data_IF_338203034899
#
_entry.id   IF_338203034899
#
_cell.length_a   1.000
_cell.length_b   1.000
_cell.length_c   1.000
_cell.angle_alpha   90.00
_cell.angle_beta   90.00
_cell.angle_gamma   90.00
#
_symmetry.space_group_name_H-M   'P 1'
#
loop_
_entity.id
_entity.type
_entity.pdbx_description
1 polymer ?
#
# COMPACT_ATOMS: atom_id res chain seq x y z
N UNK A 1 -17.19 -7.37 -21.28
CA UNK A 1 -17.74 -8.01 -20.50
C UNK A 1 -19.39 -7.92 -19.88
N UNK A 2 -20.45 -7.40 -20.66
CA UNK A 2 -21.33 -7.00 -20.14
C UNK A 2 -21.98 -7.24 -17.99
N UNK A 3 -22.51 -6.34 -17.07
CA UNK A 3 -23.38 -6.77 -15.92
C UNK A 3 -24.53 -7.97 -16.22
N UNK A 4 -25.15 -7.65 -17.28
CA UNK A 4 -25.94 -8.31 -17.97
C UNK A 4 -25.65 -10.15 -17.77
N UNK A 5 -24.56 -10.21 -18.11
CA UNK A 5 -24.07 -11.91 -18.43
C UNK A 5 -23.13 -12.41 -16.74
N UNK A 6 -23.03 -11.36 -15.92
CA UNK A 6 -22.77 -11.83 -14.64
C UNK A 6 -24.37 -12.08 -13.58
N UNK A 7 -25.39 -11.11 -14.15
CA UNK A 7 -26.67 -11.65 -13.66
C UNK A 7 -27.36 -12.62 -14.06
N UNK A 8 -27.14 -13.57 -15.14
CA UNK A 8 -27.56 -14.56 -15.86
C UNK A 8 -27.38 -15.72 -15.06
N UNK A 9 -25.67 -16.18 -14.28
CA UNK A 9 -25.06 -16.95 -13.48
C UNK A 9 -25.43 -17.31 -12.31
N UNK A 10 -25.75 -15.82 -11.28
CA UNK A 10 -25.83 -15.67 -9.85
C UNK A 10 -27.56 -15.95 -9.97
N UNK A 11 -28.25 -16.61 -8.88
CA UNK A 11 -29.48 -16.30 -8.70
C UNK A 11 -29.50 -14.94 -7.84
N UNK A 12 -31.28 -14.15 -8.04
CA UNK A 12 -30.99 -12.75 -7.70
C UNK A 12 -31.31 -12.97 -6.33
N UNK A 13 -31.01 -12.07 -4.99
CA UNK A 13 -30.75 -12.18 -4.06
C UNK A 13 -32.62 -12.30 -3.54
N UNK A 14 -33.19 -11.87 -4.04
CA UNK A 14 -34.76 -11.76 -3.95
C UNK A 14 -35.08 -13.57 -4.64
N UNK A 15 -34.35 -14.52 -5.14
CA UNK A 15 -34.96 -15.77 -5.43
C UNK A 15 -33.97 -16.65 -4.59
N UNK A 16 -33.45 -16.21 -3.71
CA UNK A 16 -32.31 -17.16 -2.64
C UNK A 16 -33.15 -17.15 -1.44
N UNK A 17 -33.64 -18.10 -1.11
CA UNK A 17 -33.85 -18.48 0.02
C UNK A 17 -33.56 -18.08 1.80
N UNK A 18 -33.68 -17.29 2.63
CA UNK A 18 -33.17 -16.94 3.39
C UNK A 18 -31.97 -15.86 3.62
N UNK A 19 -31.59 -15.32 2.52
CA UNK A 19 -30.80 -14.10 2.09
C UNK A 19 -31.84 -13.16 2.28
N UNK A 20 -31.70 -11.99 2.91
CA UNK A 20 -32.21 -10.67 2.98
C UNK A 20 -31.74 -9.93 1.84
N UNK A 21 -32.82 -9.14 0.96
CA UNK A 21 -32.31 -8.39 -0.12
C UNK A 21 -31.01 -7.49 -0.19
N UNK A 22 -30.21 -7.87 1.09
CA UNK A 22 -28.76 -7.19 0.94
C UNK A 22 -28.02 -8.10 1.06
N UNK A 23 -28.11 -9.40 0.78
CA UNK A 23 -26.96 -10.90 0.68
C UNK A 23 -26.58 -11.16 2.10
N UNK A 24 -27.43 -10.51 2.97
CA UNK A 24 -27.30 -11.46 4.37
C UNK A 24 -28.30 -12.32 4.76
N UNK A 25 -27.88 -12.96 6.20
CA UNK A 25 -28.62 -14.37 6.72
C UNK A 25 -29.06 -13.48 8.20
N UNK A 26 -30.37 -14.36 8.89
CA UNK A 26 -30.38 -14.19 10.24
C UNK A 26 -29.13 -14.93 10.98
N UNK A 27 -28.67 -14.14 11.86
CA UNK A 27 -28.11 -14.85 13.20
C UNK A 27 -27.97 -16.17 13.32
N UNK A 28 -27.84 -17.28 13.15
CA UNK A 28 -27.74 -18.61 13.01
C UNK A 28 -28.37 -19.37 12.27
N UNK A 29 -28.55 -18.72 10.82
CA UNK A 29 -28.95 -19.06 9.46
C UNK A 29 -27.18 -19.18 9.11
N UNK A 30 -26.97 -20.15 8.38
CA UNK A 30 -25.78 -20.43 7.67
C UNK A 30 -25.60 -19.87 6.44
N UNK A 31 -24.73 -18.34 7.10
CA UNK A 31 -24.59 -17.52 5.63
C UNK A 31 -24.01 -18.19 4.48
N UNK A 32 -24.37 -17.56 3.10
CA UNK A 32 -24.22 -18.35 1.69
C UNK A 32 -22.93 -18.66 1.35
N UNK A 33 -22.44 -19.40 0.81
CA UNK A 33 -21.06 -19.83 -0.07
C UNK A 33 -20.98 -18.79 -0.84
N UNK A 34 -20.61 -17.44 -0.45
CA UNK A 34 -19.62 -16.63 -1.09
C UNK A 34 -19.11 -15.84 -0.35
N UNK A 35 -17.41 -16.31 -0.60
CA UNK A 35 -16.61 -14.86 0.28
C UNK A 35 -16.45 -14.44 -1.45
N UNK A 36 -16.46 -12.94 -0.80
CA UNK A 36 -14.48 -12.36 -0.72
C UNK A 36 -14.94 -10.98 -0.75
N UNK A 37 -14.61 -10.34 0.13
CA UNK A 37 -13.84 -9.32 0.16
C UNK A 37 -12.33 -9.73 0.61
N UNK A 38 -11.73 -10.88 1.13
CA UNK A 38 -10.49 -11.52 1.47
C UNK A 38 -9.71 -11.60 -0.40
N UNK A 39 -9.15 -10.32 -0.97
CA UNK A 39 -8.87 -9.77 -1.79
C UNK A 39 -8.39 -8.44 -2.32
N UNK A 40 -9.48 -7.43 -1.59
CA UNK A 40 -9.35 -5.56 -2.02
C UNK A 40 -8.28 -5.46 -1.52
N UNK A 41 -7.29 -6.07 -1.03
CA UNK A 41 -6.29 -5.37 -0.28
C UNK A 41 -5.19 -6.10 -1.29
N UNK A 42 -4.32 -5.22 -2.01
CA UNK A 42 -3.28 -5.87 -2.38
C UNK A 42 -2.34 -5.99 -1.13
N UNK A 43 -1.46 -6.98 -2.02
CA UNK A 43 -0.59 -7.82 -0.66
C UNK A 43 0.70 -6.51 -0.48
N UNK A 44 0.44 -6.21 0.87
CA UNK A 44 1.43 -4.99 1.53
C UNK A 44 2.61 -5.03 1.20
N UNK A 45 3.53 -4.78 0.92
CA UNK A 45 5.18 -4.87 0.35
C UNK A 45 5.45 -4.66 1.99
N UNK A 46 6.33 -5.56 1.75
CA UNK A 46 6.74 -5.79 3.11
C UNK A 46 7.41 -4.97 3.51
N UNK A 47 7.32 -3.53 4.44
CA UNK A 47 8.04 -2.36 4.83
C UNK A 47 9.27 -3.10 5.89
N UNK A 48 10.62 -3.32 5.40
CA UNK A 48 12.27 -3.84 5.32
C UNK A 48 11.97 -2.06 6.64
N UNK A 49 12.87 -2.40 7.57
CA UNK A 49 13.53 -1.85 8.56
C UNK A 49 14.76 -1.20 8.03
N UNK A 50 15.09 -1.53 6.68
CA UNK A 50 15.80 -0.93 6.27
C UNK A 50 16.12 0.47 5.35
N UNK A 51 16.95 1.30 5.53
CA UNK A 51 17.53 2.34 4.80
C UNK A 51 17.73 2.26 3.41
N UNK A 52 16.65 2.53 2.16
CA UNK A 52 17.09 2.60 0.93
C UNK A 52 18.11 3.07 0.30
N UNK A 53 19.45 1.87 -0.65
CA UNK A 53 20.42 2.18 -1.26
C UNK A 53 20.51 3.76 -1.41
N UNK A 54 19.50 4.04 -2.20
CA UNK A 54 19.13 5.56 -2.86
C UNK A 54 19.29 6.87 -1.47
N UNK A 55 19.22 6.72 -0.86
CA UNK A 55 19.07 7.29 0.86
C UNK A 55 20.24 7.40 1.26
N UNK A 56 20.96 6.53 1.25
CA UNK A 56 22.48 6.21 2.21
C UNK A 56 23.23 6.63 0.97
N UNK A 57 22.91 7.16 -0.08
CA UNK A 57 24.01 7.32 -1.36
C UNK A 57 23.36 9.02 -1.33
N UNK A 58 22.25 9.56 -1.17
CA UNK A 58 22.27 10.85 -1.31
C UNK A 58 22.84 11.49 0.58
N UNK A 59 22.64 10.80 1.74
CA UNK A 59 23.66 11.18 2.69
C UNK A 59 24.71 11.11 2.74
N UNK A 60 25.80 10.11 2.08
CA UNK A 60 27.04 10.39 1.65
C UNK A 60 27.25 11.43 0.66
N UNK A 61 26.27 12.10 -0.12
CA UNK A 61 26.81 12.60 -1.02
C UNK A 61 26.71 14.66 -0.59
N UNK A 62 25.41 14.95 0.45
CA UNK A 62 25.51 15.60 1.19
C UNK A 62 26.56 15.62 2.30
N UNK A 63 26.78 14.86 2.68
CA UNK A 63 28.14 14.72 3.93
C UNK A 63 29.02 15.06 3.00
N UNK A 64 29.48 14.67 2.11
CA UNK A 64 31.13 15.27 1.12
C UNK A 64 30.87 16.55 0.71
N UNK A 65 29.42 16.91 0.13
CA UNK A 65 29.16 18.23 0.06
C UNK A 65 29.68 19.77 1.15
N UNK A 66 28.87 19.10 2.34
CA UNK A 66 29.10 19.77 3.64
C UNK A 66 30.79 20.19 3.85
N UNK A 67 31.17 18.57 3.96
CA UNK A 67 32.78 18.66 4.06
C UNK A 67 33.78 19.85 3.66
N UNK A 68 33.08 19.43 2.03
CA UNK A 68 34.05 20.65 1.23
C UNK A 68 33.79 21.68 1.42
N UNK A 69 32.86 22.21 1.79
CA UNK A 69 32.39 23.55 1.85
C UNK A 69 33.12 24.29 3.36
N UNK A 70 33.21 23.32 4.16
CA UNK A 70 34.13 23.33 5.53
C UNK A 70 35.10 23.65 5.16
N UNK A 71 36.26 22.97 4.32
CA UNK A 71 37.44 22.93 4.28
C UNK A 71 37.94 24.56 3.76
N UNK A 72 36.80 24.54 2.61
CA UNK A 72 36.85 26.13 1.73
C UNK A 72 36.64 27.13 3.00
N UNK A 73 35.81 27.14 3.37
CA UNK A 73 36.08 28.07 4.79
C UNK A 73 36.80 28.48 5.52
N UNK A 74 37.06 26.80 6.17
CA UNK A 74 38.64 26.69 7.35
C UNK A 74 39.66 27.64 6.26
N UNK A 75 39.99 27.25 4.98
CA UNK A 75 40.74 27.36 4.46
C UNK A 75 41.02 29.37 3.52
N UNK A 76 39.40 29.64 3.59
CA UNK A 76 39.76 31.03 3.36
C UNK A 76 39.93 32.20 4.91
N UNK A 77 39.65 31.64 6.06
CA UNK A 77 39.96 31.99 7.42
C UNK A 77 41.78 32.06 7.62
N UNK A 78 42.33 30.66 7.15
CA UNK A 78 43.45 30.91 7.31
C UNK A 78 44.06 31.41 6.44
N UNK A 79 44.15 31.96 4.99
CA UNK A 79 44.47 32.74 4.49
C UNK A 79 44.45 34.04 4.68
N UNK A 80 43.45 34.45 5.85
CA UNK A 80 43.02 35.74 5.89
C UNK A 80 43.58 36.47 7.18
N UNK A 81 44.25 35.77 7.98
CA UNK A 81 44.73 35.40 9.15
C UNK A 81 45.88 35.58 8.93
#
# INVERSE_FOLDING_TARGET
MSDEERKSMDPAPEETPDLESGGGVTPGDTPPDTPQTSGLSHEQPNRTKHFPAGGVGAFLGVGLLVIAMLVIIVGLIVMVL
#
